data_IF_143140694735
#
_entry.id   IF_143140694735
#
_cell.length_a   1.000
_cell.length_b   1.000
_cell.length_c   1.000
_cell.angle_alpha   90.00
_cell.angle_beta   90.00
_cell.angle_gamma   90.00
#
_symmetry.space_group_name_H-M   'P 1'
#
loop_
_entity.id
_entity.type
_entity.pdbx_description
1 polymer ?
#
# COMPACT_ATOMS: atom_id res chain seq x y z
N UNK A 1 19.41 -14.72 -1.42
CA UNK A 1 18.25 -15.97 -0.92
C UNK A 1 16.61 -15.69 -0.44
N UNK A 2 16.79 -14.67 0.39
CA UNK A 2 15.36 -14.16 1.12
C UNK A 2 14.04 -13.91 0.05
N UNK A 3 14.87 -12.75 -0.74
CA UNK A 3 14.28 -11.86 -1.07
C UNK A 3 13.33 -12.77 -2.32
N UNK A 4 14.37 -13.64 -3.43
CA UNK A 4 13.86 -15.08 -4.35
C UNK A 4 12.82 -15.82 -3.95
N UNK A 5 12.40 -16.54 -2.75
CA UNK A 5 11.72 -16.86 -2.00
C UNK A 5 10.52 -16.33 -1.99
N UNK A 6 10.84 -15.36 -1.58
CA UNK A 6 9.63 -14.60 -1.25
C UNK A 6 8.44 -14.11 -2.70
N UNK A 7 9.30 -13.81 -3.19
CA UNK A 7 8.66 -13.71 -4.65
C UNK A 7 8.54 -15.05 -5.14
N UNK A 8 8.63 -16.01 -5.14
CA UNK A 8 8.38 -17.21 -5.65
C UNK A 8 6.66 -17.71 -4.98
N UNK A 9 7.07 -17.25 -3.70
CA UNK A 9 5.60 -17.49 -2.92
C UNK A 9 4.58 -16.65 -3.40
N UNK A 10 5.07 -15.18 -3.95
CA UNK A 10 4.13 -13.97 -4.03
C UNK A 10 3.62 -14.53 -5.20
N UNK A 11 4.02 -15.17 -6.45
CA UNK A 11 3.75 -15.50 -7.95
C UNK A 11 3.05 -16.56 -7.51
N UNK A 12 3.35 -17.49 -6.72
CA UNK A 12 2.02 -18.73 -6.67
C UNK A 12 1.12 -18.08 -5.89
N UNK A 13 1.32 -17.31 -5.03
CA UNK A 13 -0.48 -16.91 -3.94
C UNK A 13 -1.07 -16.19 -5.49
N UNK A 14 -0.91 -15.26 -6.11
CA UNK A 14 -1.53 -14.68 -7.32
C UNK A 14 -1.91 -15.03 -8.04
N UNK A 15 -1.05 -16.19 -8.78
CA UNK A 15 -1.62 -17.18 -9.48
C UNK A 15 -3.02 -18.13 -8.99
N UNK A 16 -2.69 -18.63 -7.51
CA UNK A 16 -3.63 -19.23 -7.33
C UNK A 16 -4.87 -18.38 -7.46
N UNK A 17 -4.72 -17.22 -6.49
CA UNK A 17 -5.90 -16.13 -6.42
C UNK A 17 -6.50 -15.78 -7.32
N UNK A 18 -6.01 -15.89 -8.91
CA UNK A 18 -6.79 -15.55 -9.94
C UNK A 18 -7.50 -16.42 -10.14
N UNK A 19 -6.73 -17.96 -10.39
CA UNK A 19 -7.93 -18.97 -10.67
C UNK A 19 -8.98 -19.65 -9.69
N UNK A 20 -9.31 -19.74 -8.19
CA UNK A 20 -9.76 -19.86 -7.53
C UNK A 20 -10.84 -18.72 -6.66
N UNK A 21 -10.13 -17.67 -6.83
CA UNK A 21 -10.41 -17.02 -5.82
C UNK A 21 -9.33 -16.84 -4.41
N UNK A 22 -9.43 -15.89 -4.03
CA UNK A 22 -8.61 -15.66 -2.27
C UNK A 22 -9.51 -16.44 -1.31
N UNK A 23 -10.55 -16.81 -0.80
CA UNK A 23 -11.14 -17.32 -0.19
C UNK A 23 -10.62 -18.69 0.14
N UNK A 24 -11.05 -19.31 -1.31
CA UNK A 24 -10.24 -20.64 -1.73
C UNK A 24 -9.03 -20.91 -1.44
N UNK A 25 -8.20 -20.28 -1.36
CA UNK A 25 -6.86 -20.89 -1.77
C UNK A 25 -6.05 -20.72 0.06
N UNK A 26 -5.50 -21.52 0.10
CA UNK A 26 -4.70 -22.33 1.31
C UNK A 26 -3.70 -21.68 1.39
N UNK A 27 -2.82 -21.86 2.23
CA UNK A 27 -1.13 -21.58 2.37
C UNK A 27 -0.80 -22.95 2.11
N UNK A 28 -1.68 -23.86 2.32
CA UNK A 28 -1.22 -25.72 2.04
C UNK A 28 -1.30 -25.77 0.66
N UNK A 29 -1.41 -25.01 -0.30
CA UNK A 29 -1.95 -24.63 -2.10
C UNK A 29 -0.90 -23.83 -2.00
N UNK A 30 -0.63 -22.83 -1.48
CA UNK A 30 0.63 -21.80 -1.79
C UNK A 30 1.57 -22.73 -1.80
N UNK A 31 2.28 -23.25 -0.41
CA UNK A 31 3.22 -24.04 -0.62
C UNK A 31 3.58 -24.67 -1.40
N UNK A 32 2.61 -25.92 -2.35
CA UNK A 32 2.49 -26.85 -2.60
C UNK A 32 3.07 -25.83 -4.38
N UNK A 33 2.47 -25.15 -4.75
CA UNK A 33 2.87 -24.32 -5.95
C UNK A 33 4.07 -23.74 -6.08
N UNK A 34 4.54 -22.94 -5.24
CA UNK A 34 5.65 -22.11 -4.39
C UNK A 34 6.54 -23.09 -4.33
N UNK A 35 6.37 -24.38 -4.68
CA UNK A 35 7.65 -25.65 -4.29
C UNK A 35 8.36 -25.33 -2.92
N UNK A 36 8.10 -25.01 -2.36
CA UNK A 36 8.67 -24.23 -0.47
C UNK A 36 8.37 -25.71 0.34
N UNK A 37 8.77 -25.79 1.46
CA UNK A 37 8.28 -26.40 2.88
C UNK A 37 7.70 -25.78 3.40
N UNK A 38 7.12 -26.68 4.59
CA UNK A 38 6.17 -25.69 5.22
C UNK A 38 6.99 -25.03 6.38
N UNK A 39 8.08 -25.26 7.14
CA UNK A 39 8.94 -24.37 7.75
C UNK A 39 9.56 -23.42 6.82
N UNK A 40 9.93 -23.27 5.14
CA UNK A 40 10.18 -22.59 4.52
C UNK A 40 9.54 -21.25 4.57
N UNK A 41 7.76 -21.29 4.36
CA UNK A 41 7.07 -20.73 3.97
C UNK A 41 6.67 -19.93 5.67
N UNK A 42 6.41 -20.62 6.66
CA UNK A 42 6.48 -20.22 7.84
C UNK A 42 7.45 -19.22 8.67
N UNK A 43 8.43 -19.60 7.96
CA UNK A 43 9.28 -18.09 8.55
C UNK A 43 9.36 -17.04 8.24
N UNK A 44 8.55 -16.91 6.58
CA UNK A 44 8.39 -15.62 6.39
C UNK A 44 7.28 -14.68 6.02
N UNK A 45 6.13 -15.92 6.05
CA UNK A 45 4.41 -15.44 5.95
C UNK A 45 4.21 -16.28 7.50
N UNK A 46 3.33 -15.51 8.19
CA UNK A 46 2.02 -16.02 9.32
C UNK A 46 0.91 -17.10 8.05
N UNK A 47 0.19 -16.56 7.54
CA UNK A 47 -0.60 -16.50 6.70
C UNK A 47 -0.83 -16.30 5.36
N UNK A 48 -2.13 -16.72 4.61
CA UNK A 48 -2.17 -16.20 3.54
C UNK A 48 -2.23 -14.04 2.99
N UNK A 49 -2.79 -13.91 4.31
CA UNK A 49 -3.54 -12.72 4.44
C UNK A 49 -1.65 -11.56 4.41
N UNK A 50 -0.71 -11.91 5.24
CA UNK A 50 0.98 -11.76 5.16
C UNK A 50 1.36 -11.89 3.55
N UNK A 51 0.84 -12.92 2.88
CA UNK A 51 1.95 -13.27 1.35
C UNK A 51 0.85 -12.09 0.67
N UNK A 52 -0.67 -11.67 0.89
CA UNK A 52 -1.26 -10.36 0.40
C UNK A 52 -0.46 -8.95 0.35
N UNK A 53 -0.19 -8.93 2.19
CA UNK A 53 0.55 -7.73 2.50
C UNK A 53 1.74 -7.39 1.52
N UNK A 54 2.71 -8.38 1.72
CA UNK A 54 3.69 -8.42 0.77
C UNK A 54 3.57 -7.83 -0.77
N UNK A 55 2.82 -8.62 -1.36
CA UNK A 55 2.11 -7.81 -2.92
C UNK A 55 2.25 -6.94 -2.99
N UNK A 56 0.90 -6.50 -2.29
CA UNK A 56 0.91 -5.01 -2.35
C UNK A 56 1.96 -4.08 -1.93
N UNK A 57 2.76 -3.99 -0.59
CA UNK A 57 4.13 -3.72 -0.62
C UNK A 57 4.97 -3.41 -1.43
N UNK A 58 5.50 -4.88 -2.36
CA UNK A 58 6.35 -4.93 -3.35
C UNK A 58 6.30 -3.90 -4.43
N UNK A 59 4.70 -3.70 -4.74
CA UNK A 59 3.97 -3.29 -5.62
C UNK A 59 3.99 -1.29 -5.62
N UNK A 60 3.77 -1.36 -4.13
CA UNK A 60 4.33 0.12 -3.84
C UNK A 60 5.62 0.64 -3.19
N UNK A 61 6.64 -0.14 -3.08
CA UNK A 61 7.65 -0.09 -2.17
C UNK A 61 8.76 0.61 -3.42
N UNK A 62 8.05 -0.74 -4.89
CA UNK A 62 9.14 -0.25 -6.35
C UNK A 62 9.05 0.91 -6.93
N UNK A 63 7.56 1.49 -6.55
CA UNK A 63 7.20 2.86 -7.50
C UNK A 63 7.79 3.88 -6.16
N UNK A 64 7.57 3.58 -4.89
CA UNK A 64 8.22 4.88 -4.21
C UNK A 64 9.79 5.02 -4.01
N UNK A 65 10.39 3.85 -4.42
CA UNK A 65 11.97 3.73 -4.49
C UNK A 65 12.16 4.47 -5.89
N UNK A 66 11.88 3.85 -6.74
CA UNK A 66 12.10 4.51 -8.36
C UNK A 66 11.70 5.95 -8.44
N UNK A 67 10.88 6.66 -7.54
CA UNK A 67 10.07 8.44 -8.19
C UNK A 67 10.99 8.90 -6.92
N UNK A 68 11.73 8.38 -6.06
CA UNK A 68 12.24 8.97 -4.33
C UNK A 68 11.73 10.09 -4.25
N UNK A 69 10.18 9.51 -3.76
CA UNK A 69 9.25 10.41 -2.87
C UNK A 69 9.82 11.17 -1.67
N UNK A 70 9.99 12.31 -1.24
CA UNK A 70 10.49 13.33 -0.61
C UNK A 70 9.53 13.80 0.18
N UNK A 71 8.21 14.25 -0.19
CA UNK A 71 7.12 14.74 -0.12
C UNK A 71 5.64 14.17 0.23
N UNK A 72 5.26 14.77 0.98
CA UNK A 72 3.65 14.21 0.83
C UNK A 72 2.94 14.17 -0.49
N UNK A 73 3.13 15.33 -1.04
CA UNK A 73 2.71 15.40 -2.43
C UNK A 73 3.24 14.91 -3.29
N UNK A 74 4.43 13.62 -3.30
CA UNK A 74 5.09 13.04 -4.25
C UNK A 74 4.15 11.90 -3.90
N UNK A 75 4.34 11.20 -2.62
CA UNK A 75 3.49 10.16 -1.80
C UNK A 75 2.29 10.04 -2.26
N UNK A 76 1.03 11.20 -1.65
CA UNK A 76 0.09 10.65 -2.85
C UNK A 76 -0.02 10.56 -4.07
N UNK A 77 0.91 11.33 -4.78
CA UNK A 77 0.76 11.47 -6.28
C UNK A 77 1.25 9.92 -6.96
N UNK A 78 2.25 9.49 -5.99
CA UNK A 78 2.25 8.14 -6.27
C UNK A 78 1.30 7.08 -5.87
N UNK A 79 0.51 6.90 -4.86
CA UNK A 79 -0.12 6.15 -4.37
C UNK A 79 -1.73 6.16 -5.47
N UNK A 80 -1.79 7.15 -6.14
CA UNK A 80 -3.05 7.26 -6.99
C UNK A 80 -2.50 6.44 -8.56
N UNK A 81 -1.39 7.46 -8.85
CA UNK A 81 -1.17 6.57 -9.98
C UNK A 81 -0.72 5.13 -9.73
N UNK A 82 0.02 4.40 -9.15
CA UNK A 82 -0.09 3.20 -8.85
C UNK A 82 -0.94 2.64 -8.66
N UNK A 83 -2.12 3.27 -7.85
CA UNK A 83 -3.44 2.88 -7.75
C UNK A 83 -4.22 2.40 -9.57
N UNK A 84 -3.96 3.69 -10.02
CA UNK A 84 -4.62 3.59 -11.70
C UNK A 84 -3.94 2.68 -12.15
N UNK A 85 -2.55 2.17 -12.56
CA UNK A 85 -1.63 2.23 -13.39
C UNK A 85 -2.00 0.06 -12.86
N UNK A 86 -2.20 -0.25 -11.95
CA UNK A 86 -2.32 -1.37 -11.71
C UNK A 86 -3.76 -2.30 -10.92
N UNK A 87 -4.86 -1.66 -11.80
CA UNK A 87 -6.26 -2.00 -11.38
C UNK A 87 -6.76 -3.66 -11.23
N UNK A 88 -5.69 -4.50 -11.91
CA UNK A 88 -5.64 -6.36 -11.71
C UNK A 88 -5.09 -6.70 -11.00
N UNK A 89 -3.97 -6.25 -9.99
CA UNK A 89 -3.55 -6.83 -9.19
C UNK A 89 -4.31 -6.12 -8.07
N UNK A 90 -5.00 -4.84 -7.92
CA UNK A 90 -5.65 -4.51 -6.98
C UNK A 90 -7.01 -5.39 -6.89
N UNK A 91 -7.54 -5.37 -8.09
CA UNK A 91 -8.79 -6.19 -8.05
C UNK A 91 -8.95 -7.71 -7.91
N UNK A 92 -7.75 -8.38 -7.78
CA UNK A 92 -7.61 -9.73 -7.74
C UNK A 92 -8.15 -10.00 -6.06
N UNK A 93 -7.97 -9.07 -5.12
CA UNK A 93 -8.82 -9.53 -3.90
C UNK A 93 -9.95 -8.66 -3.37
N UNK A 94 -10.65 -8.72 -4.73
CA UNK A 94 -11.97 -7.58 -4.31
C UNK A 94 -12.67 -8.53 -3.69
N UNK A 95 -12.53 -9.71 -3.80
CA UNK A 95 -13.63 -10.92 -2.77
C UNK A 95 -13.91 -10.80 -1.55
N UNK A 96 -12.53 -10.45 -0.84
CA UNK A 96 -12.70 -10.50 0.30
C UNK A 96 -12.59 -9.15 1.04
N UNK A 97 -13.71 -8.32 0.55
CA UNK A 97 -13.63 -6.74 1.42
C UNK A 97 -12.45 -6.28 0.84
N UNK A 98 -13.13 -4.88 1.14
CA UNK A 98 -12.60 -3.81 0.68
C UNK A 98 -11.60 -3.46 2.49
N UNK A 99 -11.38 -4.09 3.19
CA UNK A 99 -11.06 -4.26 4.50
C UNK A 99 -9.54 -4.25 4.41
N UNK A 100 -9.07 -4.99 3.66
CA UNK A 100 -7.36 -5.79 3.64
C UNK A 100 -6.96 -4.50 2.71
N UNK A 101 -7.67 -4.80 1.33
CA UNK A 101 -6.69 -3.15 0.66
C UNK A 101 -6.38 -2.08 1.33
N UNK A 102 -7.70 -1.68 2.07
CA UNK A 102 -7.99 -0.32 2.89
C UNK A 102 -6.81 -0.79 4.41
N UNK A 103 -6.80 -1.29 4.92
CA UNK A 103 -5.72 -2.21 5.82
C UNK A 103 -4.57 -1.92 5.46
N UNK A 104 -3.88 -1.78 4.02
CA UNK A 104 -2.70 -2.13 3.65
C UNK A 104 -2.15 -0.86 3.47
N UNK A 105 -3.50 -0.02 3.02
CA UNK A 105 -3.34 1.13 2.34
C UNK A 105 -3.27 2.68 3.17
N UNK A 106 -4.05 2.02 4.60
CA UNK A 106 -3.99 2.73 5.61
C UNK A 106 -2.88 2.81 6.24
N UNK A 107 -2.06 1.57 6.58
CA UNK A 107 -0.71 1.21 7.00
C UNK A 107 0.33 1.76 6.09
N UNK A 108 0.58 1.63 4.94
CA UNK A 108 1.36 1.77 4.17
C UNK A 108 1.42 3.69 3.98
N UNK A 109 0.30 4.46 4.04
CA UNK A 109 0.43 5.85 3.81
C UNK A 109 0.85 6.46 5.27
N UNK A 110 0.32 5.82 6.39
CA UNK A 110 1.01 6.66 7.35
C UNK A 110 2.29 6.08 7.97
N UNK A 111 3.17 5.12 7.60
CA UNK A 111 4.41 4.68 8.09
C UNK A 111 4.89 5.68 7.18
N UNK A 112 4.97 5.84 5.76
CA UNK A 112 5.78 6.54 4.82
C UNK A 112 5.30 8.33 5.12
N UNK A 113 4.46 8.50 5.21
CA UNK A 113 4.01 9.59 5.75
C UNK A 113 4.51 10.14 7.00
N UNK A 114 4.50 9.43 8.01
CA UNK A 114 5.58 10.12 9.00
C UNK A 114 6.56 9.77 9.14
N UNK A 115 7.59 8.84 8.72
CA UNK A 115 8.86 8.54 7.79
C UNK A 115 9.31 10.43 7.30
N UNK A 116 8.26 10.91 6.37
CA UNK A 116 8.51 11.88 5.11
C UNK A 116 8.05 12.95 6.48
N UNK A 117 7.45 13.02 7.15
CA UNK A 117 7.15 14.42 8.33
C UNK A 117 8.49 14.41 9.21
N UNK A 118 8.67 13.49 10.07
CA UNK A 118 9.75 13.38 10.88
C UNK A 118 11.10 13.54 10.66
N UNK A 119 11.06 12.59 9.13
CA UNK A 119 12.48 13.46 8.66
C UNK A 119 12.49 14.85 8.37
N UNK A 120 11.46 15.45 7.61
CA UNK A 120 11.68 16.82 7.77
C UNK A 120 11.67 18.13 8.26
N UNK A 121 11.01 17.43 9.82
CA UNK A 121 10.99 18.27 11.31
C UNK A 121 12.08 17.89 12.14
N UNK A 122 13.03 16.81 11.34
CA UNK A 122 13.89 15.98 12.51
C UNK A 122 13.95 16.14 13.71
N UNK A 123 12.59 15.71 14.21
CA UNK A 123 11.98 15.39 15.33
C UNK A 123 11.13 14.15 15.45
N UNK A 124 10.74 13.39 16.10
CA UNK A 124 9.24 12.23 16.17
C UNK A 124 7.96 13.31 15.80
N UNK A 125 7.21 12.64 16.08
CA UNK A 125 5.72 13.14 16.21
C UNK A 125 5.55 13.11 17.51
N UNK A 126 4.65 14.47 18.00
CA UNK A 126 3.87 14.08 19.28
C UNK A 126 2.32 13.78 19.25
N UNK A 127 1.95 13.08 20.42
CA UNK A 127 0.46 12.18 20.14
C UNK A 127 -0.12 12.64 19.03
N UNK A 128 -0.26 14.13 19.56
CA UNK A 128 -1.62 14.69 18.92
C UNK A 128 -1.39 14.85 17.04
N UNK A 129 -0.02 15.26 17.13
CA UNK A 129 0.46 14.82 15.03
C UNK A 129 0.35 13.95 14.91
N UNK A 130 0.83 12.95 15.53
CA UNK A 130 0.26 11.26 15.01
C UNK A 130 -0.99 11.06 14.92
N UNK A 131 -1.89 11.85 15.69
CA UNK A 131 -3.74 11.44 15.41
C UNK A 131 -4.31 11.99 14.63
N UNK A 132 -3.42 13.00 14.42
CA UNK A 132 -3.83 13.86 13.26
C UNK A 132 -3.35 13.08 11.50
N UNK A 133 -2.36 12.48 11.91
CA UNK A 133 -2.04 11.80 10.61
C UNK A 133 -2.75 10.65 10.30
N UNK A 134 -2.66 10.03 11.80
CA UNK A 134 -3.78 8.72 11.49
C UNK A 134 -4.81 8.82 11.02
N UNK A 135 -5.89 10.32 11.69
CA UNK A 135 -7.16 10.20 11.01
C UNK A 135 -7.35 10.63 9.79
N UNK A 136 -6.52 11.69 8.68
CA UNK A 136 -6.10 11.67 7.65
C UNK A 136 -6.03 10.53 6.75
N UNK A 137 -5.04 9.65 7.30
CA UNK A 137 -4.58 8.42 6.70
C UNK A 137 -6.30 7.32 6.30
N UNK A 138 -6.86 7.14 7.64
CA UNK A 138 -8.02 6.79 7.03
C UNK A 138 -8.95 7.52 6.45
N UNK A 139 -9.00 8.58 6.13
CA UNK A 139 -9.92 8.86 5.30
C UNK A 139 -9.18 8.81 3.35
N UNK A 140 -7.98 8.72 3.80
CA UNK A 140 -7.34 9.16 2.81
C UNK A 140 -7.55 7.31 1.75
N UNK A 141 -6.88 6.26 2.47
CA UNK A 141 -7.35 4.80 2.42
C UNK A 141 -9.09 4.36 1.71
N UNK A 142 -9.83 5.56 2.35
CA UNK A 142 -11.31 5.18 1.79
C UNK A 142 -11.34 5.93 0.34
N UNK A 143 -10.75 7.42 0.04
CA UNK A 143 -10.64 7.92 -0.72
C UNK A 143 -9.92 7.02 -2.29
N UNK A 144 -8.94 6.50 -1.74
CA UNK A 144 -7.82 5.39 -2.33
C UNK A 144 -8.94 4.62 -3.10
N UNK A 145 -9.31 3.66 -1.90
CA UNK A 145 -10.25 2.82 -2.41
C UNK A 145 -11.49 3.23 -3.53
N UNK A 146 -12.19 4.03 -3.50
CA UNK A 146 -12.81 4.23 -4.36
C UNK A 146 -12.12 5.18 -5.63
N UNK A 147 -11.23 5.52 -5.53
CA UNK A 147 -10.17 6.07 -7.21
C UNK A 147 -9.91 4.32 -7.64
N UNK A 148 -9.47 3.30 -6.58
CA UNK A 148 -9.46 1.86 -7.42
C UNK A 148 -10.21 1.53 -8.12
N UNK A 149 -12.20 1.91 -7.86
CA UNK A 149 -13.28 1.76 -8.58
C UNK A 149 -13.71 2.51 -9.61
N UNK A 150 -12.76 3.66 -10.06
CA UNK A 150 -13.08 4.26 -10.88
C UNK A 150 -13.47 5.74 -10.65
N UNK A 151 -14.12 6.11 -9.06
CA UNK A 151 -14.34 6.91 -8.89
C UNK A 151 -13.37 7.92 -8.97
N UNK A 152 -13.78 9.39 -9.39
CA UNK A 152 -13.32 10.49 -9.74
C UNK A 152 -11.87 10.46 -10.84
N UNK A 153 -12.52 9.58 -12.17
CA UNK A 153 -12.03 9.73 -13.21
C UNK A 153 -11.65 10.51 -14.00
N UNK A 154 -12.33 11.60 -13.64
CA UNK A 154 -11.75 13.05 -14.40
C UNK A 154 -10.86 13.81 -13.94
N UNK A 155 -10.24 13.17 -12.75
CA UNK A 155 -8.86 13.99 -12.39
C UNK A 155 -7.52 12.91 -12.32
N UNK A 156 -6.49 13.66 -12.54
CA UNK A 156 -5.27 12.99 -12.57
C UNK A 156 -4.87 12.68 -11.45
N UNK A 157 -3.64 11.53 -11.57
CA UNK A 157 -3.02 11.52 -10.12
C UNK A 157 -2.38 12.67 -9.54
N UNK A 158 -1.77 13.51 -10.57
CA UNK A 158 -0.87 14.33 -9.81
C UNK A 158 -2.52 15.52 -9.42
N UNK A 159 -2.81 15.85 -9.80
CA UNK A 159 -4.15 16.81 -9.51
C UNK A 159 -4.85 15.97 -7.93
N UNK A 160 -4.72 14.73 -8.16
CA UNK A 160 -5.38 14.00 -6.79
C UNK A 160 -4.35 14.51 -5.88
N UNK A 161 -3.13 14.15 -5.73
CA UNK A 161 -2.05 14.18 -5.07
C UNK A 161 -1.73 15.33 -4.57
N UNK A 162 -1.94 16.33 -5.17
CA UNK A 162 -1.64 18.23 -4.83
C UNK A 162 -3.14 18.25 -3.90
N UNK A 163 -4.18 17.62 -4.22
CA UNK A 163 -5.54 18.11 -3.57
C UNK A 163 -5.12 17.70 -2.11
N UNK A 164 -4.77 16.45 -2.10
CA UNK A 164 -4.78 15.50 -0.74
C UNK A 164 -3.09 16.34 0.13
N UNK A 165 -2.47 16.64 -0.68
CA UNK A 165 -1.36 17.34 0.35
C UNK A 165 -1.92 18.50 0.68
N UNK A 166 -2.23 19.49 0.13
CA UNK A 166 -3.00 20.55 0.15
C UNK A 166 -4.16 20.55 1.42
N UNK A 167 -5.10 19.34 1.50
CA UNK A 167 -5.37 19.49 2.87
C UNK A 167 -4.94 19.19 3.94
N UNK A 168 -3.94 18.57 4.20
CA UNK A 168 -3.20 18.24 5.25
C UNK A 168 -2.09 19.61 5.16
N UNK A 169 -1.28 20.15 4.44
CA UNK A 169 -0.71 21.53 4.53
C UNK A 169 -1.61 22.61 5.16
N UNK A 170 -2.92 22.86 4.51
CA UNK A 170 -3.98 23.69 5.22
C UNK A 170 -4.21 23.64 6.80
N UNK A 171 -4.45 22.83 7.06
CA UNK A 171 -4.78 22.30 8.58
C UNK A 171 -3.76 21.97 9.36
N UNK A 172 -2.26 21.76 9.19
CA UNK A 172 -1.05 20.93 10.00
C UNK A 172 0.10 22.08 10.00
N UNK A 173 0.12 22.93 9.14
CA UNK A 173 1.21 23.34 8.99
C UNK A 173 2.21 22.73 8.59
N UNK A 174 2.25 21.36 7.93
CA UNK A 174 3.28 20.42 7.67
C UNK A 174 4.39 21.43 6.48
N UNK A 175 5.43 21.23 6.51
CA UNK A 175 6.08 22.23 6.09
C UNK A 175 6.53 22.04 4.61
N UNK A 176 5.98 22.77 3.58
CA UNK A 176 6.33 22.60 2.25
C UNK A 176 7.98 22.65 2.09
N UNK A 177 8.61 20.77 1.73
CA UNK A 177 9.47 20.70 1.33
C UNK A 177 9.78 21.68 -0.26
N UNK A 178 9.73 22.58 -0.10
CA UNK A 178 10.24 23.65 -1.75
C UNK A 178 11.42 22.44 -2.31
N UNK A 179 11.37 21.89 -3.80
CA UNK A 179 12.81 21.41 -4.12
C UNK A 179 13.10 22.45 -4.48
#
# INVERSE_FOLDING_TARGET
MSRWTKKRIDEAFTALVTEHGYEDVTAAMIMEKADVSKTTFYRYFRNKADVMDYHYRSLYDAAFENENCKTLEDLFTLLFRTTREHPEELSLFDTIGYDSYREFIYNYTYRRGKQIIETAWGRPLTEREDFNIAYFCGGGARILEEWACGRYSGMTPEEAGAAAAKIIHGRYQVPIIKK
#
